data_IF_171294185493
#
_entry.id   IF_171294185493
#
_cell.length_a   1.000
_cell.length_b   1.000
_cell.length_c   1.000
_cell.angle_alpha   90.00
_cell.angle_beta   90.00
_cell.angle_gamma   90.00
#
_symmetry.space_group_name_H-M   'P 1'
#
loop_
_entity.id
_entity.type
_entity.pdbx_description
1 polymer ?
#
# COMPACT_ATOMS: atom_id res chain seq x y z
N UNK A 1 -3.85 -14.91 -11.43
CA UNK A 1 -2.75 -13.40 -10.36
C UNK A 1 -3.59 -12.08 -10.86
N UNK A 2 -3.43 -11.81 -9.96
CA UNK A 2 -4.18 -9.77 -9.84
C UNK A 2 -2.86 -9.37 -10.41
N UNK A 3 -2.44 -8.95 -11.35
CA UNK A 3 -1.38 -7.84 -11.55
C UNK A 3 -1.11 -6.72 -10.48
N UNK A 4 -0.30 -6.44 -9.64
CA UNK A 4 -0.26 -5.04 -8.65
C UNK A 4 0.71 -4.25 -9.25
N UNK A 5 0.66 -2.96 -9.23
CA UNK A 5 2.06 -2.19 -9.23
C UNK A 5 2.35 -1.51 -7.86
N UNK A 6 3.59 -1.40 -7.50
CA UNK A 6 3.79 -0.61 -6.44
C UNK A 6 4.52 0.87 -6.69
N UNK A 7 4.25 1.58 -6.62
CA UNK A 7 4.68 3.25 -6.88
C UNK A 7 5.14 3.99 -5.77
N UNK A 8 6.08 4.70 -6.05
CA UNK A 8 6.41 5.93 -4.84
C UNK A 8 5.89 6.99 -5.32
N UNK A 9 4.99 7.37 -4.24
CA UNK A 9 4.74 9.08 -4.69
C UNK A 9 4.84 9.88 -3.07
N UNK A 10 5.28 11.06 -3.81
CA UNK A 10 5.86 12.06 -2.85
C UNK A 10 4.72 12.46 -1.68
N UNK A 11 3.67 12.48 -1.59
CA UNK A 11 2.75 13.09 -1.11
C UNK A 11 1.17 12.08 -1.05
N UNK A 12 0.81 11.88 0.21
CA UNK A 12 -1.07 11.72 -0.13
C UNK A 12 -2.09 12.07 -0.40
N UNK A 13 -3.14 11.68 -1.37
CA UNK A 13 -3.81 12.64 -1.84
C UNK A 13 -5.10 13.36 -0.55
N UNK A 14 -5.27 14.46 -0.67
CA UNK A 14 -5.78 15.66 0.55
C UNK A 14 -5.12 15.44 1.48
N UNK A 15 -4.00 15.07 1.47
CA UNK A 15 -3.35 15.77 2.98
C UNK A 15 -3.09 14.84 4.02
N UNK A 16 -3.95 13.47 3.36
CA UNK A 16 -4.19 12.53 5.02
C UNK A 16 -3.01 11.76 5.34
N UNK A 17 -3.05 11.71 6.54
CA UNK A 17 -1.76 10.81 7.03
C UNK A 17 -1.78 9.43 7.22
N UNK A 18 -1.38 8.96 5.93
CA UNK A 18 -1.17 7.88 5.22
C UNK A 18 0.15 7.70 5.00
N UNK A 19 0.85 6.64 5.17
CA UNK A 19 2.25 6.11 4.69
C UNK A 19 1.94 4.97 3.33
N UNK A 20 1.50 4.35 3.47
CA UNK A 20 0.66 3.52 2.12
C UNK A 20 -0.55 3.53 2.01
N UNK A 21 -0.82 3.14 0.60
CA UNK A 21 -2.62 2.67 0.24
C UNK A 21 -2.58 1.66 -0.78
N UNK A 22 -2.86 0.65 -0.55
CA UNK A 22 -3.74 -0.07 -1.78
C UNK A 22 -5.02 0.08 -2.16
N UNK A 23 -4.78 0.28 -3.25
CA UNK A 23 -5.93 0.57 -4.31
C UNK A 23 -6.82 -0.37 -5.51
N UNK A 24 -7.27 -1.76 -4.90
CA UNK A 24 -8.00 -2.24 -5.63
C UNK A 24 -8.84 -1.89 -6.87
N UNK A 25 -9.26 -2.41 -8.23
CA UNK A 25 -10.28 -2.37 -9.17
C UNK A 25 -11.05 -3.48 -8.41
N UNK A 26 -12.48 -3.26 -8.02
CA UNK A 26 -13.38 -3.99 -8.21
C UNK A 26 -13.67 -5.22 -9.20
N UNK A 27 -13.78 -6.28 -8.79
CA UNK A 27 -13.57 -7.75 -9.86
C UNK A 27 -15.17 -7.72 -10.79
N UNK A 28 -16.22 -6.93 -10.07
CA UNK A 28 -17.50 -6.47 -10.70
C UNK A 28 -17.65 -5.84 -11.91
N UNK A 29 -16.43 -4.57 -11.99
CA UNK A 29 -16.42 -4.07 -13.22
C UNK A 29 -15.54 -4.23 -14.58
N UNK A 30 -14.78 -6.00 -14.35
CA UNK A 30 -14.38 -6.43 -15.14
C UNK A 30 -15.45 -7.21 -16.54
N UNK A 31 -16.43 -6.39 -16.96
CA UNK A 31 -17.24 -6.93 -17.41
C UNK A 31 -16.54 -6.86 -19.07
N UNK A 32 -16.64 -8.45 -19.75
CA UNK A 32 -15.89 -8.62 -20.95
C UNK A 32 -15.72 -7.40 -21.80
N UNK A 33 -16.11 -6.32 -22.20
CA UNK A 33 -15.85 -5.64 -23.03
C UNK A 33 -15.53 -4.14 -22.77
N UNK A 34 -14.24 -3.81 -23.23
CA UNK A 34 -13.54 -2.77 -23.21
C UNK A 34 -12.50 -2.37 -21.98
N UNK A 35 -10.95 -3.04 -23.12
CA UNK A 35 -9.71 -2.10 -22.90
C UNK A 35 -9.41 -1.92 -21.50
N UNK A 36 -8.32 -2.18 -21.05
CA UNK A 36 -7.18 -1.83 -19.98
C UNK A 36 -7.66 -1.39 -18.76
N UNK A 37 -8.36 -2.48 -17.82
CA UNK A 37 -8.50 -2.35 -16.45
C UNK A 37 -6.82 -2.11 -16.19
N UNK A 38 -6.73 -0.62 -15.22
CA UNK A 38 -5.68 -0.81 -14.51
C UNK A 38 -5.63 -1.47 -13.32
N UNK A 39 -4.26 -2.05 -13.59
CA UNK A 39 -3.65 -3.00 -12.65
C UNK A 39 -3.96 -2.30 -10.78
N UNK A 40 -4.18 -3.18 -9.78
CA UNK A 40 -4.33 -2.72 -8.53
C UNK A 40 -3.03 -2.07 -8.60
N UNK A 41 -3.11 -0.64 -7.33
CA UNK A 41 -1.86 0.06 -6.91
C UNK A 41 -1.80 0.03 -5.49
N UNK A 42 -0.44 -0.16 -5.00
CA UNK A 42 0.00 0.15 -3.71
C UNK A 42 1.14 1.21 -3.61
N UNK A 43 0.78 2.27 -3.47
CA UNK A 43 1.57 3.66 -3.45
C UNK A 43 2.10 3.52 -2.14
N UNK A 44 3.68 3.96 -2.06
CA UNK A 44 4.19 4.18 -0.82
C UNK A 44 4.49 6.03 -0.74
N UNK A 45 4.26 6.52 0.39
CA UNK A 45 4.33 7.55 0.49
C UNK A 45 5.36 8.49 1.12
N UNK A 46 6.53 8.94 0.18
CA UNK A 46 7.80 9.20 0.89
C UNK A 46 7.77 10.48 1.94
N UNK A 47 6.73 11.32 1.73
CA UNK A 47 7.21 12.42 2.38
C UNK A 47 6.73 12.25 3.59
N UNK A 48 5.38 11.62 4.16
CA UNK A 48 4.97 10.92 5.25
C UNK A 48 6.13 10.15 6.11
N UNK A 49 6.72 9.23 5.39
CA UNK A 49 8.12 8.52 5.93
C UNK A 49 9.02 9.07 6.45
N UNK A 50 9.87 10.34 5.71
CA UNK A 50 10.71 10.91 5.70
C UNK A 50 10.47 11.70 6.86
N UNK A 51 9.65 12.41 6.75
CA UNK A 51 8.75 14.00 8.08
C UNK A 51 9.10 12.53 9.48
N UNK A 52 8.50 11.27 9.62
CA UNK A 52 8.52 10.70 10.78
C UNK A 52 9.44 10.10 11.11
N UNK A 53 10.47 9.31 10.12
CA UNK A 53 11.60 8.26 10.52
C UNK A 53 12.68 8.85 9.66
N UNK A 54 12.76 9.48 8.71
CA UNK A 54 14.22 10.20 8.36
C UNK A 54 15.24 10.40 9.22
N UNK A 55 15.12 10.81 10.23
CA UNK A 55 16.39 10.90 11.00
C UNK A 55 17.17 9.77 11.10
N UNK A 56 16.57 8.37 11.38
CA UNK A 56 17.13 7.24 11.61
C UNK A 56 17.05 6.26 10.29
N UNK A 57 17.92 6.29 9.38
CA UNK A 57 18.11 5.33 7.68
C UNK A 57 17.14 3.78 8.04
N UNK A 58 17.79 3.10 9.36
CA UNK A 58 17.34 2.13 9.64
C UNK A 58 16.18 2.03 10.50
N UNK A 59 15.46 2.41 11.01
CA UNK A 59 14.22 2.59 11.62
C UNK A 59 13.86 3.04 10.41
N UNK A 60 13.80 4.21 9.41
CA UNK A 60 13.04 4.51 8.22
C UNK A 60 13.02 3.27 7.44
N UNK A 61 13.73 2.43 7.27
CA UNK A 61 13.79 1.46 6.35
C UNK A 61 12.76 0.27 7.19
N UNK A 62 12.88 -0.32 7.86
CA UNK A 62 12.09 -0.96 8.72
C UNK A 62 10.70 -0.49 8.50
N UNK A 63 10.52 0.76 8.30
CA UNK A 63 8.67 1.47 8.77
C UNK A 63 8.57 1.17 7.13
N UNK A 64 9.71 1.23 5.76
CA UNK A 64 9.20 0.98 4.91
C UNK A 64 8.87 -0.14 4.64
N UNK A 65 9.22 -1.29 5.12
CA UNK A 65 9.19 -2.84 5.01
C UNK A 65 7.82 -2.76 5.38
N UNK A 66 7.55 -2.64 6.88
CA UNK A 66 6.32 -2.71 7.59
C UNK A 66 5.14 -2.05 6.68
N UNK A 67 5.37 -1.09 6.49
CA UNK A 67 3.83 -0.25 5.67
C UNK A 67 3.76 -0.99 4.12
N UNK A 68 4.76 -1.60 3.07
CA UNK A 68 4.45 -2.28 2.22
C UNK A 68 4.15 -3.88 2.43
N UNK A 69 4.58 -4.66 3.57
CA UNK A 69 4.07 -5.65 3.84
C UNK A 69 2.44 -5.58 3.82
N UNK A 70 2.23 -4.24 4.67
CA UNK A 70 0.56 -4.44 5.28
C UNK A 70 -0.31 -4.66 3.98
N UNK A 71 0.65 -3.39 2.82
CA UNK A 71 -0.47 -2.80 1.87
C UNK A 71 -0.49 -4.00 0.71
N UNK A 72 0.55 -5.34 1.20
CA UNK A 72 0.37 -6.27 0.22
C UNK A 72 -0.59 -7.33 0.77
N UNK A 73 -0.70 -7.44 2.49
CA UNK A 73 -1.38 -8.46 2.89
C UNK A 73 -2.72 -7.90 2.70
N UNK A 74 -3.44 -6.33 2.53
CA UNK A 74 -4.70 -6.07 2.38
C UNK A 74 -4.90 -6.42 0.48
N UNK A 75 -4.07 -6.32 -0.09
CA UNK A 75 -4.27 -6.66 -1.37
C UNK A 75 -4.90 -8.12 -1.35
N UNK A 76 -4.11 -9.04 -0.77
CA UNK A 76 -4.28 -10.17 -0.76
C UNK A 76 -5.88 -10.79 0.21
N UNK A 77 -6.60 -9.65 0.75
CA UNK A 77 -8.05 -9.53 1.41
C UNK A 77 -7.37 -10.04 3.09
N UNK A 78 -6.48 -9.72 3.43
CA UNK A 78 -6.22 -10.18 4.98
C UNK A 78 -6.32 -8.53 5.38
N UNK A 79 -7.62 -8.84 6.77
CA UNK A 79 -7.42 -7.35 7.52
C UNK A 79 -6.37 -7.06 8.47
N UNK A 80 -6.37 -6.30 8.78
CA UNK A 80 -5.76 -5.82 10.40
C UNK A 80 -6.05 -6.33 10.91
N UNK A 81 -7.34 -6.52 11.28
CA UNK A 81 -6.95 -8.01 12.60
C UNK A 81 -6.57 -9.18 12.54
N UNK A 82 -6.61 -9.49 11.60
CA UNK A 82 -5.92 -10.59 11.07
C UNK A 82 -4.29 -10.48 11.26
N UNK A 83 -3.71 -9.38 10.70
CA UNK A 83 -2.16 -9.33 10.68
C UNK A 83 -1.96 -9.09 12.33
N UNK A 84 -2.63 -8.72 12.93
CA UNK A 84 -2.48 -8.58 14.73
C UNK A 84 -2.21 -10.02 15.17
N UNK A 85 -3.26 -10.73 14.75
CA UNK A 85 -3.42 -11.70 15.06
C UNK A 85 -2.77 -12.93 14.70
N UNK A 86 -1.62 -12.62 13.74
CA UNK A 86 -0.06 -13.16 13.37
C UNK A 86 0.85 -12.91 13.70
N UNK A 87 0.84 -11.73 14.74
CA UNK A 87 1.49 -11.48 15.46
C UNK A 87 2.47 -10.45 14.10
N UNK A 88 2.35 -10.00 13.73
CA UNK A 88 3.43 -9.53 12.25
C UNK A 88 2.72 -7.38 12.58
N UNK A 89 2.26 -7.10 13.34
CA UNK A 89 1.86 -5.37 13.97
C UNK A 89 2.81 -5.30 15.17
#
# INVERSE_FOLDING_TARGET
MSNVAIVIEDEPPGGQPLLGLYQGVPLTRRSSSYVAVAPDKISIYRGPLERYFGADRDRLREEIRHVVLHEVAHHFGISDERLREMGRY
#
